data_IF_423159934439
#
_entry.id   IF_423159934439
#
_cell.length_a   1.000
_cell.length_b   1.000
_cell.length_c   1.000
_cell.angle_alpha   90.00
_cell.angle_beta   90.00
_cell.angle_gamma   90.00
#
_symmetry.space_group_name_H-M   'P 1'
#
loop_
_entity.id
_entity.type
_entity.pdbx_description
1 polymer ?
#
# COMPACT_ATOMS: atom_id res chain seq x y z
N UNK A 1 13.51 15.20 23.03
CA UNK A 1 14.17 16.67 22.90
C UNK A 1 15.18 16.12 21.52
N UNK A 2 14.87 16.48 20.04
CA UNK A 2 15.78 16.33 19.28
C UNK A 2 16.66 17.78 19.30
N UNK A 3 18.04 17.71 19.28
CA UNK A 3 19.08 18.84 19.57
C UNK A 3 19.23 18.97 18.12
N UNK A 4 18.33 19.90 17.81
CA UNK A 4 18.15 20.11 15.88
C UNK A 4 19.56 20.88 16.02
N UNK A 5 19.56 22.17 16.68
CA UNK A 5 20.52 23.15 16.63
C UNK A 5 21.97 22.74 16.80
N UNK A 6 22.05 21.53 17.55
CA UNK A 6 23.54 20.85 17.63
C UNK A 6 23.88 20.32 16.11
N UNK A 7 22.67 19.51 15.78
CA UNK A 7 22.40 19.07 14.47
C UNK A 7 22.67 19.74 13.43
N UNK A 8 22.18 20.82 13.35
CA UNK A 8 22.34 22.26 12.08
C UNK A 8 24.47 22.62 12.22
N UNK A 9 24.86 22.60 13.74
CA UNK A 9 25.76 23.30 13.92
C UNK A 9 27.06 21.29 13.37
N UNK A 10 26.73 20.32 13.41
CA UNK A 10 27.51 19.19 13.23
C UNK A 10 26.99 18.80 11.32
N UNK A 11 25.67 19.28 11.14
CA UNK A 11 25.90 19.17 9.44
C UNK A 11 26.98 19.44 8.18
N UNK A 12 27.58 20.61 8.53
CA UNK A 12 28.77 20.82 7.77
C UNK A 12 30.01 20.63 8.13
N UNK A 13 29.80 19.99 9.35
CA UNK A 13 31.44 19.77 9.46
C UNK A 13 31.53 17.92 9.60
N UNK A 14 30.42 17.43 9.33
CA UNK A 14 30.53 16.02 9.03
C UNK A 14 30.64 15.56 7.77
N UNK A 15 30.99 14.46 7.43
CA UNK A 15 31.62 13.84 6.29
C UNK A 15 30.19 12.93 5.92
N UNK A 16 29.70 12.88 4.93
CA UNK A 16 28.46 12.74 4.13
C UNK A 16 29.15 11.10 3.82
N UNK A 17 30.45 10.59 3.51
CA UNK A 17 30.39 9.23 3.88
C UNK A 17 29.71 8.23 4.85
N UNK A 18 29.32 8.98 5.82
CA UNK A 18 28.61 8.12 6.81
C UNK A 18 27.10 7.34 6.20
N UNK A 19 26.48 8.16 5.36
CA UNK A 19 25.18 7.57 4.83
C UNK A 19 25.47 6.41 3.60
N UNK A 20 27.16 6.07 3.05
CA UNK A 20 27.15 5.33 2.35
C UNK A 20 28.02 4.17 2.63
N UNK A 21 29.25 4.38 3.42
CA UNK A 21 30.37 3.77 3.33
C UNK A 21 30.40 2.41 4.49
N UNK A 22 30.65 1.25 4.32
CA UNK A 22 30.91 0.32 4.90
C UNK A 22 31.17 0.08 6.24
N UNK A 23 30.82 -0.32 6.90
CA UNK A 23 30.45 -0.62 8.25
C UNK A 23 30.06 1.26 8.99
N UNK A 24 29.48 2.11 8.16
CA UNK A 24 28.88 3.39 8.79
C UNK A 24 27.27 3.18 8.66
N UNK A 25 26.68 4.16 9.66
CA UNK A 25 25.20 4.15 9.75
C UNK A 25 24.74 5.97 9.45
N UNK A 26 23.84 5.46 8.28
CA UNK A 26 23.36 7.40 7.87
C UNK A 26 22.64 7.82 9.20
N UNK A 27 22.83 8.74 9.60
CA UNK A 27 22.14 9.70 10.87
C UNK A 27 20.78 9.53 10.44
N UNK A 28 19.80 9.35 9.23
CA UNK A 28 18.57 9.52 8.96
C UNK A 28 17.67 8.04 10.08
N UNK A 29 18.95 7.17 10.44
CA UNK A 29 17.97 5.98 11.26
C UNK A 29 18.41 6.72 13.18
N UNK A 30 19.43 7.42 12.95
CA UNK A 30 19.37 7.94 14.43
C UNK A 30 17.73 8.78 14.50
N UNK A 31 17.51 9.55 13.50
CA UNK A 31 16.57 10.43 13.50
C UNK A 31 14.99 10.24 13.47
N UNK A 32 15.46 8.63 12.91
CA UNK A 32 13.75 7.52 12.90
C UNK A 32 13.61 7.01 14.29
N UNK A 33 14.81 6.08 14.50
CA UNK A 33 14.32 5.66 16.12
C UNK A 33 14.45 6.20 17.10
N UNK A 34 14.77 7.38 16.88
CA UNK A 34 14.11 8.64 18.25
C UNK A 34 13.22 8.71 18.00
N UNK A 35 12.36 9.19 17.01
CA UNK A 35 11.06 9.41 16.55
C UNK A 35 11.29 11.48 15.98
N UNK A 36 12.17 11.91 15.90
CA UNK A 36 12.55 12.95 16.05
C UNK A 36 12.43 13.64 14.31
N UNK A 37 11.38 13.92 14.27
CA UNK A 37 10.39 14.46 12.89
C UNK A 37 11.15 15.66 12.40
N UNK A 38 11.71 16.53 13.09
CA UNK A 38 12.28 18.04 12.96
C UNK A 38 14.05 17.45 12.59
N UNK A 39 14.74 16.97 13.07
CA UNK A 39 15.94 16.36 13.01
C UNK A 39 15.61 15.67 11.83
N UNK A 40 14.53 14.67 11.47
CA UNK A 40 14.84 14.37 9.82
C UNK A 40 14.21 14.77 8.68
N UNK A 41 13.66 15.53 9.04
CA UNK A 41 12.87 16.66 8.17
C UNK A 41 15.08 17.80 7.62
N UNK A 42 15.52 18.10 8.35
CA UNK A 42 16.55 18.42 8.46
C UNK A 42 17.41 17.83 7.85
N UNK A 43 18.06 16.57 8.14
CA UNK A 43 19.00 15.58 7.69
C UNK A 43 18.80 15.44 5.87
N UNK A 44 17.23 14.95 5.69
CA UNK A 44 16.97 14.83 4.37
C UNK A 44 17.03 16.63 3.72
N UNK A 45 16.85 17.96 4.17
CA UNK A 45 16.96 19.38 3.35
C UNK A 45 18.43 19.20 3.19
N UNK A 46 19.47 18.53 3.86
CA UNK A 46 20.82 18.39 3.90
C UNK A 46 21.60 17.31 2.88
N UNK A 47 20.33 16.68 1.95
CA UNK A 47 21.23 16.08 1.10
C UNK A 47 20.91 14.11 1.49
N UNK A 48 20.91 14.18 2.54
CA UNK A 48 20.95 12.82 3.40
C UNK A 48 19.93 12.02 2.32
N UNK A 49 20.47 10.91 1.57
CA UNK A 49 19.09 9.62 1.03
C UNK A 49 18.30 8.85 2.41
N UNK A 50 17.17 9.59 1.72
CA UNK A 50 16.00 8.42 2.73
C UNK A 50 15.92 7.20 2.27
N UNK A 51 16.55 6.79 0.98
CA UNK A 51 16.56 5.18 0.75
C UNK A 51 18.34 5.01 1.88
N UNK A 52 18.77 5.31 3.05
CA UNK A 52 19.94 5.06 3.33
C UNK A 52 20.01 3.66 3.47
N UNK A 53 21.39 3.33 3.06
CA UNK A 53 21.72 1.64 3.43
C UNK A 53 21.27 0.56 4.39
N UNK A 54 21.51 -0.44 4.09
CA UNK A 54 20.86 -1.44 4.96
C UNK A 54 21.83 -1.77 6.52
N UNK A 55 21.18 -1.27 7.31
CA UNK A 55 21.76 -1.06 8.46
C UNK A 55 21.63 -2.24 9.75
N UNK A 56 22.92 -3.06 9.52
CA UNK A 56 22.94 -4.29 10.31
C UNK A 56 22.42 -3.94 12.16
N UNK A 57 22.85 -2.84 12.62
CA UNK A 57 22.44 -2.44 13.96
C UNK A 57 21.69 -2.43 13.97
N UNK A 58 20.47 -2.03 13.36
CA UNK A 58 18.90 -2.07 13.53
C UNK A 58 18.28 -2.98 12.92
N UNK A 59 18.59 -4.17 12.13
CA UNK A 59 18.88 -5.20 11.26
C UNK A 59 17.53 -4.97 10.72
N UNK A 60 17.73 -4.21 9.62
CA UNK A 60 16.61 -3.48 8.55
C UNK A 60 17.68 -2.99 7.34
N UNK A 61 16.76 -3.60 6.59
CA UNK A 61 17.00 -3.35 4.92
C UNK A 61 16.81 -2.02 4.42
N UNK A 62 16.19 -1.19 5.27
CA UNK A 62 15.52 0.08 4.76
C UNK A 62 15.09 1.04 5.74
N UNK A 63 15.16 2.18 5.56
CA UNK A 63 14.42 2.99 6.67
C UNK A 63 13.54 3.38 6.93
N UNK A 64 12.26 2.72 5.70
CA UNK A 64 10.84 2.51 6.04
C UNK A 64 10.87 1.58 7.15
N UNK A 65 11.42 0.50 7.31
CA UNK A 65 10.81 -0.80 7.91
C UNK A 65 10.74 -0.03 9.74
N UNK A 66 12.02 0.91 9.68
CA UNK A 66 11.98 1.08 11.17
C UNK A 66 11.13 2.68 11.45
N UNK A 67 10.87 3.65 10.45
CA UNK A 67 9.37 4.16 10.07
C UNK A 67 8.24 3.61 10.54
N UNK A 68 7.98 2.88 10.38
CA UNK A 68 6.87 1.76 10.70
C UNK A 68 6.31 2.03 12.04
N UNK A 69 7.68 1.60 12.60
CA UNK A 69 7.31 1.73 14.24
C UNK A 69 7.25 3.18 14.98
N UNK A 70 7.44 3.61 14.24
CA UNK A 70 7.63 5.12 15.20
C UNK A 70 6.73 5.87 15.19
N UNK A 71 5.71 6.19 13.50
CA UNK A 71 5.02 7.08 13.24
C UNK A 71 4.31 6.91 12.08
N UNK A 72 2.87 7.94 11.60
CA UNK A 72 3.04 7.86 10.10
C UNK A 72 3.44 9.52 9.79
N UNK A 73 3.89 10.21 10.54
CA UNK A 73 4.59 11.45 10.50
C UNK A 73 6.31 11.28 9.77
N UNK A 74 6.83 10.50 10.51
CA UNK A 74 8.13 9.82 9.61
C UNK A 74 7.76 9.50 8.59
N UNK A 75 6.96 8.53 8.58
CA UNK A 75 6.55 7.78 7.16
C UNK A 75 6.34 9.01 5.90
N UNK A 76 5.24 10.07 6.30
CA UNK A 76 4.86 11.16 5.56
C UNK A 76 6.35 11.83 5.07
N UNK A 77 7.01 12.46 6.36
CA UNK A 77 8.27 12.92 5.98
C UNK A 77 9.15 12.37 4.68
N UNK A 78 9.54 10.92 5.14
CA UNK A 78 10.28 9.90 4.21
C UNK A 78 9.82 9.86 2.67
N UNK A 79 7.76 9.91 2.54
CA UNK A 79 7.99 9.95 1.16
C UNK A 79 7.84 11.42 0.62
N UNK A 80 7.60 12.38 1.26
CA UNK A 80 8.27 13.76 0.64
C UNK A 80 9.53 14.08 0.10
N UNK A 81 10.33 13.35 0.77
CA UNK A 81 11.93 13.62 0.03
C UNK A 81 11.98 12.00 -0.88
N UNK A 82 11.24 11.58 -1.40
CA UNK A 82 11.55 10.41 -2.67
C UNK A 82 11.67 9.12 -2.11
N UNK A 83 11.64 8.75 -0.93
CA UNK A 83 12.18 6.93 -0.51
C UNK A 83 11.10 6.12 -1.76
N UNK A 84 12.16 5.36 -1.98
CA UNK A 84 11.30 4.54 -2.41
C UNK A 84 9.97 3.53 -2.02
N UNK A 85 9.16 3.33 -2.56
CA UNK A 85 8.09 2.28 -1.70
C UNK A 85 8.64 0.84 -2.60
N UNK A 86 8.74 -0.13 -1.47
CA UNK A 86 8.13 -1.33 -2.39
C UNK A 86 7.67 -2.66 -1.87
N UNK A 87 6.99 -3.30 -2.83
CA UNK A 87 6.13 -4.29 -2.49
C UNK A 87 6.02 -4.91 -0.92
N UNK A 88 7.27 -4.93 -0.13
CA UNK A 88 7.03 -5.38 1.13
C UNK A 88 6.42 -4.55 2.30
N UNK A 89 6.24 -3.25 2.01
CA UNK A 89 6.02 -2.06 2.57
C UNK A 89 4.29 -2.03 2.43
N UNK A 90 3.99 -2.59 1.35
CA UNK A 90 1.97 -3.13 1.49
C UNK A 90 2.18 -4.07 2.77
N UNK A 91 2.90 -5.09 3.12
CA UNK A 91 2.49 -5.84 3.87
C UNK A 91 2.78 -5.14 5.21
N UNK A 92 3.85 -4.27 5.51
CA UNK A 92 4.31 -3.53 7.00
C UNK A 92 2.91 -3.01 6.97
N UNK A 93 2.19 -2.14 6.52
CA UNK A 93 0.71 -1.38 6.20
C UNK A 93 -0.10 -2.50 6.80
N UNK A 94 -0.38 -3.48 6.49
CA UNK A 94 -1.29 -4.71 7.16
C UNK A 94 -1.02 -4.73 8.48
N UNK A 95 0.40 -5.01 8.93
CA UNK A 95 0.96 -5.23 10.08
C UNK A 95 0.56 -4.13 11.19
N UNK A 96 0.83 -3.11 11.04
CA UNK A 96 0.96 -2.00 11.46
C UNK A 96 -0.88 -1.38 11.48
N UNK A 97 -1.89 -1.71 10.70
CA UNK A 97 -2.93 -1.29 10.51
C UNK A 97 -2.96 0.09 10.16
N UNK A 98 -2.55 0.59 8.82
CA UNK A 98 -2.33 1.87 8.52
C UNK A 98 -2.21 1.62 7.18
N UNK A 99 -3.82 1.72 7.06
CA UNK A 99 -4.41 1.47 5.64
C UNK A 99 -4.83 2.60 4.52
N UNK A 100 -4.25 4.14 5.49
CA UNK A 100 -4.47 4.59 4.63
C UNK A 100 -2.98 4.96 3.74
N UNK A 101 -2.10 4.56 4.42
CA UNK A 101 -0.86 4.51 3.99
C UNK A 101 -0.94 3.24 2.92
N UNK A 102 -1.40 2.31 3.40
CA UNK A 102 -1.71 1.32 2.35
C UNK A 102 -2.39 1.69 0.73
N UNK A 103 -3.37 2.29 1.07
CA UNK A 103 -4.04 2.77 -0.29
C UNK A 103 -3.50 3.91 -0.44
N UNK A 104 -2.28 4.86 -0.40
CA UNK A 104 -1.45 5.90 -0.82
C UNK A 104 -0.28 5.30 -1.58
N UNK A 105 0.26 3.88 -1.11
CA UNK A 105 1.38 3.14 -1.76
C UNK A 105 0.63 2.83 -3.28
N UNK A 106 -0.79 2.05 -3.04
CA UNK A 106 -0.85 1.75 -4.51
C UNK A 106 -0.70 3.12 -5.03
N UNK A 107 -1.27 3.98 -5.04
CA UNK A 107 -1.67 5.34 -5.72
C UNK A 107 0.31 5.65 -6.45
N UNK A 108 0.77 5.19 -6.04
CA UNK A 108 2.34 5.83 -6.29
C UNK A 108 3.47 4.65 -6.74
N UNK A 109 2.20 3.98 -7.54
CA UNK A 109 2.61 3.35 -8.85
C UNK A 109 4.12 1.91 -7.67
N UNK A 110 3.32 1.57 -6.60
CA UNK A 110 3.66 0.57 -5.75
C UNK A 110 3.53 -0.64 -6.34
N UNK A 111 4.65 -1.37 -6.92
CA UNK A 111 4.32 -2.62 -7.43
C UNK A 111 3.32 -3.69 -6.10
N UNK A 112 2.43 -4.24 -7.00
CA UNK A 112 1.52 -5.52 -6.36
C UNK A 112 2.86 -6.66 -5.73
N UNK A 113 2.35 -7.53 -4.11
CA UNK A 113 3.16 -7.74 -4.06
C UNK A 113 3.37 -9.45 -4.93
N UNK A 114 4.45 -10.11 -5.48
CA UNK A 114 5.24 -10.79 -6.27
C UNK A 114 4.96 -12.05 -5.66
N UNK A 115 5.33 -13.37 -6.29
CA UNK A 115 5.61 -14.60 -5.53
C UNK A 115 6.89 -14.57 -4.58
N UNK A 116 7.57 -13.97 -4.49
CA UNK A 116 9.09 -13.85 -3.52
C UNK A 116 8.41 -13.43 -2.17
N UNK A 117 7.70 -12.18 -2.29
CA UNK A 117 7.29 -11.59 -1.33
C UNK A 117 5.99 -11.86 -0.71
N UNK A 118 4.87 -12.86 -1.44
CA UNK A 118 3.47 -13.03 -1.37
C UNK A 118 3.78 -13.85 0.28
N UNK A 119 4.70 -14.76 0.06
CA UNK A 119 4.79 -15.42 1.70
C UNK A 119 4.51 -14.47 2.95
N UNK A 120 5.15 -13.31 3.26
CA UNK A 120 5.27 -12.78 4.37
C UNK A 120 4.23 -11.66 4.37
N UNK A 121 3.71 -11.36 3.00
CA UNK A 121 1.94 -10.50 2.71
C UNK A 121 1.01 -11.39 3.25
N UNK A 122 0.88 -12.81 2.92
CA UNK A 122 -0.17 -13.61 2.67
C UNK A 122 -0.30 -13.24 4.73
N UNK A 123 1.09 -13.46 5.41
CA UNK A 123 0.88 -13.77 7.22
C UNK A 123 0.18 -12.28 7.20
N UNK A 124 0.51 -11.27 6.76
CA UNK A 124 0.06 -9.75 7.23
C UNK A 124 -1.06 -9.69 6.51
N UNK A 125 -1.77 -10.70 5.65
CA UNK A 125 -3.08 -10.47 5.26
C UNK A 125 -4.15 -11.22 6.33
N UNK A 126 -3.24 -12.22 6.43
CA UNK A 126 -4.63 -13.07 7.31
C UNK A 126 -4.49 -11.87 8.86
N UNK A 127 -3.48 -11.53 9.50
CA UNK A 127 -3.95 -10.67 10.35
C UNK A 127 -4.64 -9.46 10.53
N UNK A 128 -4.93 -8.67 9.33
CA UNK A 128 -5.46 -8.01 8.48
C UNK A 128 -6.95 -8.19 8.48
N UNK A 129 -7.14 -9.39 8.65
CA UNK A 129 -8.48 -10.21 7.72
C UNK A 129 -9.86 -9.35 8.31
N UNK A 130 -9.94 -9.24 9.61
CA UNK A 130 -11.15 -8.73 10.17
C UNK A 130 -11.20 -7.40 9.75
N UNK A 131 -10.15 -6.67 9.47
CA UNK A 131 -10.68 -5.24 8.81
C UNK A 131 -10.15 -5.18 7.15
N UNK A 132 -10.85 -6.26 6.87
CA UNK A 132 -10.86 -6.57 5.12
C UNK A 132 -11.39 -4.44 4.24
N UNK A 133 -12.35 -4.36 4.67
CA UNK A 133 -13.31 -3.29 4.07
C UNK A 133 -12.07 -2.72 4.13
N UNK A 134 -10.93 -2.25 4.67
CA UNK A 134 -10.28 -0.78 4.71
C UNK A 134 -8.89 -0.77 4.01
N UNK A 135 -8.61 -2.38 3.76
CA UNK A 135 -7.42 -2.40 2.49
C UNK A 135 -7.68 -3.50 1.32
N UNK A 136 -8.26 -4.37 1.41
CA UNK A 136 -9.10 -5.09 0.29
C UNK A 136 -9.26 -5.21 -0.86
N UNK A 137 -10.41 -3.85 -0.67
CA UNK A 137 -11.23 -3.32 -2.01
C UNK A 137 -9.69 -2.75 -2.69
N UNK A 138 -9.42 -2.14 -2.27
CA UNK A 138 -8.12 -1.50 -2.74
C UNK A 138 -6.81 -1.78 -3.67
N UNK A 139 -6.74 -2.81 -2.88
CA UNK A 139 -5.70 -4.24 -3.31
C UNK A 139 -6.08 -5.01 -4.85
N UNK A 140 -7.74 -5.20 -4.78
CA UNK A 140 -8.22 -5.77 -5.80
C UNK A 140 -8.54 -4.73 -6.70
N UNK A 141 -8.81 -3.69 -6.38
CA UNK A 141 -9.19 -2.58 -7.58
C UNK A 141 -7.51 -2.36 -8.12
N UNK A 142 -6.98 -2.53 -7.58
CA UNK A 142 -5.43 -2.29 -8.04
C UNK A 142 -4.87 -3.41 -9.03
N UNK A 143 -5.76 -4.29 -8.98
CA UNK A 143 -5.29 -5.50 -9.91
C UNK A 143 -4.52 -6.62 -9.51
N UNK A 144 -4.75 -6.86 -7.66
CA UNK A 144 -4.45 -7.80 -7.46
C UNK A 144 -5.16 -9.49 -7.69
N UNK A 145 -3.64 -10.36 -8.28
CA UNK A 145 -4.95 -11.73 -8.47
C UNK A 145 -5.70 -12.11 -7.24
N UNK A 146 -6.54 -12.37 -6.82
CA UNK A 146 -7.29 -12.78 -6.09
C UNK A 146 -6.85 -13.93 -5.29
N UNK A 147 -6.75 -14.72 -6.34
CA UNK A 147 -6.20 -16.33 -5.90
C UNK A 147 -4.94 -16.07 -5.78
N UNK A 148 -4.37 -15.22 -5.13
CA UNK A 148 -3.29 -15.33 -4.30
C UNK A 148 -3.65 -15.28 -2.58
N UNK A 149 -4.99 -14.92 -2.54
CA UNK A 149 -4.99 -14.69 -1.24
C UNK A 149 -5.99 -16.07 -0.77
N UNK A 150 -6.72 -16.51 -1.46
CA UNK A 150 -7.39 -17.54 -1.12
C UNK A 150 -6.50 -19.19 -0.67
N UNK A 151 -5.89 -18.87 -0.07
CA UNK A 151 -4.80 -20.14 0.46
C UNK A 151 -5.60 -20.55 2.10
N UNK A 152 -5.34 -21.71 2.24
CA UNK A 152 -5.87 -22.14 3.27
C UNK A 152 -6.05 -21.08 4.45
N UNK A 153 -4.68 -20.68 5.28
CA UNK A 153 -4.62 -20.38 6.36
C UNK A 153 -5.84 -19.19 6.28
N UNK A 154 -6.03 -18.34 4.96
CA UNK A 154 -6.62 -17.07 5.20
C UNK A 154 -8.18 -17.04 4.77
N UNK A 155 -8.68 -18.37 4.10
CA UNK A 155 -9.51 -19.08 4.21
C UNK A 155 -10.83 -19.37 5.46
N UNK A 156 -9.51 -19.75 6.72
CA UNK A 156 -10.86 -20.27 7.37
C UNK A 156 -9.59 -19.14 8.64
N UNK A 157 -9.39 -18.04 8.31
CA UNK A 157 -9.00 -16.66 9.42
C UNK A 157 -10.23 -15.53 8.83
N UNK A 158 -10.85 -15.51 7.88
CA UNK A 158 -11.33 -14.39 7.53
C UNK A 158 -13.31 -14.67 7.67
N UNK A 159 -13.79 -13.36 7.97
CA UNK A 159 -15.46 -13.63 7.73
C UNK A 159 -16.25 -14.18 6.16
N UNK A 160 -17.11 -14.71 6.60
CA UNK A 160 -17.98 -15.01 5.38
C UNK A 160 -17.84 -14.02 4.19
N UNK A 161 -18.31 -12.67 4.85
CA UNK A 161 -18.14 -11.27 3.89
C UNK A 161 -16.90 -11.72 3.11
N UNK A 162 -15.61 -11.35 3.82
CA UNK A 162 -14.62 -11.17 2.95
C UNK A 162 -14.29 -12.11 2.38
N UNK A 163 -14.33 -13.30 2.65
CA UNK A 163 -14.89 -14.88 1.80
C UNK A 163 -15.32 -14.29 0.46
N UNK A 164 -16.58 -13.76 0.47
CA UNK A 164 -17.92 -13.75 -0.57
C UNK A 164 -16.87 -12.42 -1.11
N UNK A 165 -16.39 -11.29 -0.81
CA UNK A 165 -15.88 -10.48 -1.55
C UNK A 165 -15.01 -10.87 -2.25
N UNK A 166 -14.23 -11.67 -1.96
CA UNK A 166 -13.05 -11.63 -2.98
C UNK A 166 -13.37 -12.93 -3.78
N UNK A 167 -14.48 -13.55 -4.03
CA UNK A 167 -15.16 -14.62 -4.66
C UNK A 167 -15.53 -13.52 -6.01
N UNK A 168 -15.93 -12.34 -5.66
CA UNK A 168 -16.44 -11.86 -6.76
C UNK A 168 -15.76 -10.69 -7.43
N UNK A 169 -14.00 -10.94 -7.03
CA UNK A 169 -13.48 -10.84 -8.05
C UNK A 169 -12.56 -12.00 -9.12
N UNK A 170 -13.13 -12.89 -8.70
CA UNK A 170 -12.97 -14.06 -9.36
C UNK A 170 -14.16 -14.80 -10.41
N UNK A 171 -13.15 -15.73 -11.51
CA UNK A 171 -14.44 -16.72 -11.68
C UNK A 171 -14.90 -18.19 -10.87
N UNK A 172 -15.81 -18.20 -10.15
CA UNK A 172 -16.28 -18.84 -9.13
C UNK A 172 -16.36 -20.50 -9.34
N UNK A 173 -16.19 -20.26 -10.78
CA UNK A 173 -17.35 -21.69 -11.43
C UNK A 173 -15.81 -22.10 -11.94
N UNK A 174 -14.97 -21.31 -12.43
CA UNK A 174 -13.24 -21.95 -12.90
C UNK A 174 -12.25 -21.92 -11.89
N UNK A 175 -12.43 -22.28 -10.17
CA UNK A 175 -11.74 -21.94 -9.39
C UNK A 175 -10.27 -23.13 -9.58
N UNK A 176 -8.93 -23.26 -9.85
CA UNK A 176 -8.65 -24.23 -9.41
C UNK A 176 -8.46 -25.29 -8.20
N UNK A 177 -8.49 -26.31 -8.57
CA UNK A 177 -9.13 -27.54 -7.71
C UNK A 177 -8.40 -27.72 -6.50
N UNK A 178 -7.32 -26.63 -6.26
CA UNK A 178 -6.76 -27.14 -4.47
C UNK A 178 -7.76 -25.85 -3.50
N UNK A 179 -8.05 -24.53 -4.80
CA UNK A 179 -8.72 -23.65 -4.02
C UNK A 179 -10.55 -24.16 -3.08
N UNK A 180 -11.09 -25.16 -4.66
CA UNK A 180 -12.31 -25.84 -4.31
C UNK A 180 -12.33 -26.57 -3.17
N UNK A 181 -10.95 -27.39 -3.28
CA UNK A 181 -11.00 -28.62 -2.23
C UNK A 181 -11.11 -27.44 -0.74
N UNK A 182 -10.27 -26.18 -0.59
CA UNK A 182 -10.16 -25.63 0.49
C UNK A 182 -11.59 -25.46 1.26
N UNK A 183 -12.29 -24.68 -0.05
CA UNK A 183 -13.74 -23.90 0.02
C UNK A 183 -14.49 -25.20 0.64
N UNK A 184 -14.35 -26.11 0.14
CA UNK A 184 -16.01 -27.26 0.22
C UNK A 184 -15.38 -27.93 1.73
N UNK A 185 -13.51 -28.08 2.00
CA UNK A 185 -13.85 -28.18 3.74
C UNK A 185 -14.38 -27.13 4.94
N UNK A 186 -13.42 -25.96 3.97
CA UNK A 186 -14.60 -24.62 5.31
C UNK A 186 -16.27 -24.71 5.27
N UNK A 187 -16.45 -24.63 3.85
CA UNK A 187 -18.00 -25.09 4.00
C UNK A 187 -18.67 -26.16 4.83
N UNK A 188 -18.05 -27.25 5.17
CA UNK A 188 -18.37 -28.07 6.34
C UNK A 188 -17.83 -28.39 7.77
N UNK A 189 -17.01 -27.47 7.69
CA UNK A 189 -16.28 -27.25 9.15
C UNK A 189 -16.80 -25.93 9.70
N UNK A 190 -17.15 -24.87 9.36
CA UNK A 190 -17.76 -23.76 9.56
C UNK A 190 -18.69 -23.18 9.22
N UNK A 191 -19.45 -22.06 9.47
CA UNK A 191 -20.44 -21.43 9.17
C UNK A 191 -20.85 -20.22 7.93
N UNK A 192 -19.84 -20.68 7.28
CA UNK A 192 -20.03 -20.02 6.17
C UNK A 192 -20.95 -20.29 4.88
N UNK A 193 -21.28 -18.80 5.22
CA UNK A 193 -22.21 -18.94 4.37
C UNK A 193 -22.22 -17.75 2.77
N UNK A 194 -22.05 -19.10 2.12
CA UNK A 194 -22.02 -18.53 0.13
C UNK A 194 -22.96 -17.60 -0.02
N UNK A 195 -22.93 -16.28 -0.99
CA UNK A 195 -23.72 -16.11 -1.88
C UNK A 195 -24.63 -16.88 -2.44
N UNK A 196 -25.96 -16.95 -2.53
CA UNK A 196 -26.39 -17.63 -3.32
C UNK A 196 -26.40 -18.45 -4.52
N UNK A 197 -26.26 -16.72 -5.35
CA UNK A 197 -25.88 -16.95 -6.61
C UNK A 197 -24.44 -17.31 -7.33
N UNK A 198 -23.47 -18.06 -6.64
CA UNK A 198 -22.48 -18.15 -5.81
C UNK A 198 -22.44 -19.86 -7.08
N UNK A 199 -23.98 -20.49 -6.62
CA UNK A 199 -24.29 -21.77 -7.16
C UNK A 199 -24.73 -21.88 -8.46
N UNK A 200 -24.73 -20.61 -9.18
CA UNK A 200 -25.18 -20.53 -10.57
C UNK A 200 -23.88 -20.00 -11.44
N UNK A 201 -23.80 -20.53 -12.42
CA UNK A 201 -22.72 -19.71 -13.34
C UNK A 201 -22.56 -18.18 -13.73
N UNK A 202 -21.74 -17.42 -13.10
CA UNK A 202 -21.12 -15.90 -13.81
C UNK A 202 -21.76 -15.52 -14.80
N UNK A 203 -22.91 -14.07 -14.65
CA UNK A 203 -23.09 -13.80 -15.47
C UNK A 203 -22.39 -13.54 -16.66
N UNK A 204 -22.75 -13.06 -18.23
CA UNK A 204 -22.12 -13.01 -18.75
C UNK A 204 -21.42 -11.47 -18.74
N UNK A 205 -22.06 -10.62 -18.23
CA UNK A 205 -21.70 -9.38 -17.77
C UNK A 205 -20.35 -9.16 -16.89
N UNK A 206 -20.76 -10.18 -15.81
CA UNK A 206 -19.39 -10.15 -14.96
C UNK A 206 -18.21 -11.20 -15.39
N UNK A 207 -18.44 -11.89 -16.27
CA UNK A 207 -17.02 -12.63 -17.27
C UNK A 207 -16.62 -11.82 -18.13
N UNK A 208 -17.20 -10.78 -18.93
CA UNK A 208 -16.84 -9.61 -19.48
C UNK A 208 -16.18 -8.38 -18.38
N UNK A 209 -16.78 -8.63 -17.56
CA UNK A 209 -15.92 -7.29 -16.58
C UNK A 209 -14.11 -8.59 -15.83
N UNK A 210 -13.76 -9.33 -16.16
CA UNK A 210 -13.13 -10.03 -15.27
C UNK A 210 -12.05 -10.21 -16.60
N UNK A 211 -12.46 -10.29 -17.69
CA UNK A 211 -11.81 -10.27 -18.91
C UNK A 211 -11.53 -8.89 -19.36
N UNK A 212 -11.94 -7.61 -19.35
CA UNK A 212 -11.52 -6.19 -19.71
C UNK A 212 -10.77 -6.09 -18.67
N UNK A 213 -11.04 -6.38 -17.54
CA UNK A 213 -9.45 -5.72 -16.07
C UNK A 213 -8.93 -6.70 -16.35
N UNK A 214 -8.58 -7.64 -16.93
CA UNK A 214 -6.89 -8.57 -17.08
C UNK A 214 -5.91 -8.10 -18.02
N UNK A 215 -6.99 -7.35 -19.07
CA UNK A 215 -6.38 -6.51 -20.49
C UNK A 215 -6.00 -5.27 -20.42
N UNK A 216 -6.57 -4.87 -18.89
CA UNK A 216 -5.95 -3.60 -18.09
C UNK A 216 -4.88 -3.96 -17.65
N UNK A 217 -3.67 -2.89 -17.78
CA UNK A 217 -2.16 -3.19 -16.56
C UNK A 217 -2.77 -2.82 -15.39
N UNK A 218 -1.66 -3.03 -14.85
CA UNK A 218 -2.06 -2.38 -13.35
C UNK A 218 -1.53 -1.16 -13.10
N UNK A 219 -1.14 -0.70 -13.80
CA UNK A 219 -0.88 0.52 -13.73
C UNK A 219 -2.21 1.65 -13.87
N UNK A 220 -3.04 1.12 -14.80
CA UNK A 220 -4.86 1.60 -15.52
C UNK A 220 -5.74 1.31 -14.18
N UNK A 221 -4.87 0.18 -13.34
CA UNK A 221 -6.37 -0.12 -12.28
C UNK A 221 -5.74 0.10 -11.32
N UNK A 222 -4.74 1.09 -10.84
CA UNK A 222 -3.89 1.72 -9.61
C UNK A 222 -4.89 3.28 -9.51
N UNK A 223 -5.06 3.59 -10.33
CA UNK A 223 -5.67 5.03 -10.51
C UNK A 223 -7.57 4.63 -10.98
N UNK A 224 -8.39 5.14 -10.59
CA UNK A 224 -9.86 5.45 -10.99
C UNK A 224 -9.89 6.23 -12.11
N UNK A 225 -9.11 7.28 -11.80
CA UNK A 225 -8.93 8.50 -12.88
C UNK A 225 -8.87 7.87 -14.81
N UNK A 226 -8.07 6.67 -14.86
CA UNK A 226 -7.71 6.09 -15.32
C UNK A 226 -8.52 5.26 -15.96
N UNK A 227 -9.79 4.75 -15.54
CA UNK A 227 -10.76 3.95 -16.01
C UNK A 227 -11.83 5.10 -16.06
N UNK A 228 -11.91 5.86 -15.99
CA UNK A 228 -12.72 7.34 -15.95
C UNK A 228 -12.67 7.74 -17.31
N UNK A 229 -11.37 8.05 -17.64
CA UNK A 229 -10.76 8.05 -18.73
C UNK A 229 -10.90 7.47 -20.40
N UNK A 230 -11.39 6.38 -20.01
CA UNK A 230 -12.09 5.34 -21.23
C UNK A 230 -12.67 5.91 -21.94
N UNK A 231 -13.08 5.57 -23.34
CA UNK A 231 -14.26 5.78 -24.13
C UNK A 231 -14.91 5.30 -23.78
N UNK A 232 -15.83 4.75 -22.96
CA UNK A 232 -17.24 3.61 -22.32
C UNK A 232 -17.98 4.55 -21.42
N UNK A 233 -19.17 4.17 -21.93
CA UNK A 233 -20.93 4.86 -20.80
C UNK A 233 -19.80 4.97 -19.22
N UNK A 234 -20.07 5.71 -18.69
CA UNK A 234 -20.07 5.78 -17.19
C UNK A 234 -20.67 4.93 -16.54
N UNK A 235 -21.62 4.26 -16.82
CA UNK A 235 -22.31 2.73 -15.87
C UNK A 235 -21.50 1.74 -16.08
N UNK A 236 -20.40 1.57 -17.44
CA UNK A 236 -19.63 0.60 -17.25
C UNK A 236 -18.19 1.10 -16.80
N UNK A 237 -17.89 2.52 -16.51
CA UNK A 237 -16.63 2.86 -15.79
C UNK A 237 -17.02 2.47 -14.58
N UNK A 238 -17.99 2.23 -14.40
CA UNK A 238 -18.42 2.05 -12.60
C UNK A 238 -18.74 0.43 -12.84
N UNK A 239 -18.91 -0.03 -13.21
CA UNK A 239 -18.89 -1.01 -13.62
C UNK A 239 -17.52 -2.00 -13.17
N UNK A 240 -16.83 -1.78 -14.23
CA UNK A 240 -15.04 -1.64 -14.30
C UNK A 240 -14.60 -1.56 -12.65
N UNK A 241 -15.24 -0.38 -11.98
CA UNK A 241 -14.70 0.22 -10.69
C UNK A 241 -14.96 -0.75 -9.83
N UNK A 242 -15.96 -1.48 -10.05
CA UNK A 242 -17.07 -2.59 -8.70
C UNK A 242 -17.90 -1.63 -8.18
N UNK A 243 -18.21 -0.95 -8.51
CA UNK A 243 -19.05 0.31 -7.29
C UNK A 243 -20.23 -0.71 -7.08
N UNK A 244 -20.80 -1.53 -7.80
CA UNK A 244 -22.02 -2.23 -7.41
C UNK A 244 -21.49 -3.29 -6.27
N UNK A 245 -20.30 -3.90 -6.38
CA UNK A 245 -20.02 -4.90 -5.23
C UNK A 245 -19.68 -4.17 -4.15
N UNK A 246 -19.14 -2.87 -4.02
CA UNK A 246 -18.79 -1.99 -2.98
C UNK A 246 -20.01 -1.59 -2.46
N UNK A 247 -21.07 -1.39 -3.08
CA UNK A 247 -22.09 -0.65 -2.48
C UNK A 247 -22.92 -2.02 -1.58
N UNK A 248 -22.88 -3.30 -2.31
CA UNK A 248 -23.49 -4.28 -1.72
C UNK A 248 -22.89 -4.86 -0.82
N UNK A 249 -21.42 -4.78 -0.11
CA UNK A 249 -21.08 -4.69 0.99
C UNK A 249 -20.61 -3.79 1.87
N UNK A 250 -21.53 -2.75 1.50
CA UNK A 250 -21.37 -1.27 2.42
C UNK A 250 -19.64 -1.10 2.83
N UNK A 251 -19.16 -1.00 1.27
CA UNK A 251 -17.87 -0.32 1.63
C UNK A 251 -17.65 0.75 1.38
N UNK A 252 -17.17 1.80 1.90
CA UNK A 252 -16.92 3.55 1.48
C UNK A 252 -16.31 3.50 0.45
N UNK A 253 -16.82 4.65 -0.90
CA UNK A 253 -16.17 4.80 -1.94
C UNK A 253 -15.53 6.28 -1.54
N UNK A 254 -15.71 6.69 -0.38
CA UNK A 254 -15.20 7.83 0.13
C UNK A 254 -13.03 8.33 -0.70
N UNK A 255 -12.57 6.83 -0.20
CA UNK A 255 -11.42 7.37 -0.80
C UNK A 255 -11.13 7.10 -2.16
N UNK A 256 -11.85 6.75 -3.17
CA UNK A 256 -11.76 6.47 -4.81
C UNK A 256 -11.46 8.23 -4.99
N UNK A 257 -12.58 8.94 -4.75
CA UNK A 257 -12.72 10.39 -5.25
C UNK A 257 -11.13 11.06 -4.10
N UNK A 258 -10.81 10.44 -3.10
CA UNK A 258 -9.38 11.48 -2.38
C UNK A 258 -8.14 11.48 -2.65
N UNK A 259 -8.15 12.68 -3.77
CA UNK A 259 -7.13 13.38 -3.65
C UNK A 259 -6.57 14.31 -2.12
N UNK A 260 -6.94 13.89 -1.27
CA UNK A 260 -6.60 13.67 0.50
C UNK A 260 -5.26 14.48 0.63
N UNK A 261 -4.40 13.94 -0.65
CA UNK A 261 -2.75 14.23 0.12
C UNK A 261 -2.11 15.27 -1.22
N UNK A 262 -3.39 15.86 -2.07
CA UNK A 262 -2.30 17.67 -2.51
C UNK A 262 -2.72 18.91 -1.86
N UNK A 263 -1.65 19.12 -1.23
CA UNK A 263 -1.37 20.21 -1.42
C UNK A 263 -1.99 21.00 -0.56
N UNK A 264 -2.51 21.44 0.66
CA UNK A 264 -3.28 21.94 1.50
C UNK A 264 -1.78 22.05 2.54
N UNK A 265 -1.07 21.54 3.10
CA UNK A 265 0.07 21.57 3.96
C UNK A 265 1.31 21.63 3.43
N UNK A 266 1.57 21.75 2.82
CA UNK A 266 2.78 22.36 1.87
C UNK A 266 3.02 24.08 1.91
N UNK A 267 4.15 24.15 2.97
CA UNK A 267 4.27 25.53 2.78
C UNK A 267 5.01 25.59 1.66
N UNK A 268 5.08 26.70 0.41
CA UNK A 268 5.52 26.64 -0.94
C UNK A 268 6.73 27.55 -0.11
N UNK A 269 7.61 26.00 -0.34
CA UNK A 269 9.23 26.87 -0.65
C UNK A 269 9.39 27.99 -1.58
N UNK A 270 9.09 29.41 -1.24
CA UNK A 270 9.69 30.11 -2.04
C UNK A 270 11.55 30.35 -2.15
N UNK A 271 11.73 29.98 -3.27
CA UNK A 271 12.93 30.00 -3.83
C UNK A 271 13.21 31.11 -4.36
N UNK A 272 14.28 31.71 -4.07
CA UNK A 272 14.99 33.34 -4.82
C UNK A 272 14.53 34.40 -4.20
N UNK A 273 15.35 35.39 -4.17
CA UNK A 273 16.29 35.76 -4.52
C UNK A 273 17.31 36.68 -3.82
N UNK A 274 18.51 36.38 -3.12
CA UNK A 274 19.49 37.02 -3.12
C UNK A 274 20.07 37.69 -4.41
N UNK A 275 19.98 38.81 -4.53
CA UNK A 275 20.59 39.64 -5.14
C UNK A 275 21.87 40.11 -3.87
N UNK A 276 23.01 39.89 -4.46
CA UNK A 276 24.35 40.47 -4.60
C UNK A 276 24.08 41.55 -5.46
N UNK A 277 24.33 42.84 -4.71
CA UNK A 277 24.96 43.50 -5.72
C UNK A 277 25.84 44.85 -4.64
N UNK A 278 27.28 44.67 -5.22
CA UNK A 278 28.53 45.35 -4.71
C UNK A 278 28.12 46.76 -4.34
N UNK A 279 28.89 47.82 -3.47
CA UNK A 279 29.41 48.34 -3.66
C UNK A 279 29.48 48.52 -1.77
#
# INVERSE_FOLDING_TARGET
MGHSNILRMLIPVTDRVCGSAEGKVSPVYSAIYSGQEICLELLLKEGYSPDAQSCPVFGCKSPMYLAFQKGSEIILILLKYGIKIFEIDLGLCLLHRRYNLFRHFLRKDCKLPCQLHLVEFSKCAVSAGRDYREWLPSLLLAGFNPMNLLFHDWIFSVSSDALNFVLEFTNWKRLPWNVEQVLSSHKATSMWMPCSYFEHIPSLSHLCRLEIRSLLTSVCLQSDQHIRQLPIPTCLQDFLLYLDVLRTYSISESWLKADVYEESTLPSCSNSKYNEENK
#
